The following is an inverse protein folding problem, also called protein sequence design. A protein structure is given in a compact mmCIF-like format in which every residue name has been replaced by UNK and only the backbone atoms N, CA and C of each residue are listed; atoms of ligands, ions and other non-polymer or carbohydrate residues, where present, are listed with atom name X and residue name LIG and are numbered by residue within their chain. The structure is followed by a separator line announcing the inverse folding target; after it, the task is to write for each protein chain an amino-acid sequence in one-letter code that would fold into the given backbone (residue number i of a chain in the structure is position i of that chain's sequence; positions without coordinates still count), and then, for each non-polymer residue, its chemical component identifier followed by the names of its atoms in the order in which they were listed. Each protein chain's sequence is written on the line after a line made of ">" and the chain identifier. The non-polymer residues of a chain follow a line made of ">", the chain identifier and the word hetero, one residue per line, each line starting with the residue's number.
data_IF_667520567152
#
_entry.id   IF_667520567152
#
_cell.length_a   1.000
_cell.length_b   1.000
_cell.length_c   1.000
_cell.angle_alpha   90.00
_cell.angle_beta   90.00
_cell.angle_gamma   90.00
#
_symmetry.space_group_name_H-M   'P 1'
#
loop_
_entity.id
_entity.type
_entity.pdbx_description
1 polymer ?
#
# COMPACT_ATOMS: atom_id res chain seq x y z
N UNK A 1 -20.86 30.14 1.37
CA UNK A 1 -19.20 29.62 1.35
C UNK A 1 -19.37 29.84 -0.36
N UNK A 2 -18.73 30.39 -0.88
CA UNK A 2 -18.63 30.63 -2.17
C UNK A 2 -16.97 30.10 -2.80
N UNK A 3 -16.72 29.21 -3.11
CA UNK A 3 -15.46 27.91 -3.52
C UNK A 3 -15.22 29.00 -5.27
N UNK A 4 -14.09 29.88 -4.60
CA UNK A 4 -13.16 30.81 -5.36
C UNK A 4 -12.72 29.68 -6.93
N UNK A 5 -12.92 30.20 -7.69
CA UNK A 5 -12.61 28.99 -9.08
C UNK A 5 -11.18 28.32 -9.08
N UNK A 6 -10.56 27.23 -9.36
CA UNK A 6 -9.48 26.90 -9.22
C UNK A 6 -8.59 27.69 -10.46
N UNK A 7 -7.73 28.78 -9.59
CA UNK A 7 -6.36 29.75 -10.71
C UNK A 7 -5.77 28.99 -11.48
N UNK A 8 -5.25 27.54 -11.29
CA UNK A 8 -4.08 26.73 -10.87
C UNK A 8 -4.72 25.12 -11.56
N UNK A 9 -3.85 25.05 -12.63
CA UNK A 9 -4.97 23.71 -13.35
C UNK A 9 -3.68 22.84 -14.36
N UNK A 10 -3.07 21.70 -13.54
CA UNK A 10 -2.22 20.78 -14.64
C UNK A 10 -3.02 19.62 -15.06
N UNK A 11 -2.76 19.86 -16.35
CA UNK A 11 -3.21 18.91 -17.38
C UNK A 11 -2.38 17.58 -17.21
N UNK A 12 -1.19 17.62 -16.91
CA UNK A 12 -0.47 16.28 -16.75
C UNK A 12 -0.77 15.11 -15.31
N UNK A 13 -1.36 16.04 -14.25
CA UNK A 13 -1.80 15.02 -13.01
C UNK A 13 -2.81 15.36 -12.28
N UNK A 14 -3.77 16.46 -13.53
CA UNK A 14 -5.07 16.53 -13.32
C UNK A 14 -5.32 17.15 -11.69
N UNK A 15 -4.17 17.82 -11.41
CA UNK A 15 -4.12 18.67 -10.19
C UNK A 15 -4.84 20.04 -10.29
N UNK A 16 -4.94 20.20 -9.56
CA UNK A 16 -6.07 21.72 -9.75
C UNK A 16 -5.97 22.41 -8.10
N UNK A 17 -5.34 23.87 -7.89
CA UNK A 17 -5.00 24.21 -6.80
C UNK A 17 -5.36 26.10 -6.89
N UNK A 18 -5.76 26.62 -5.69
CA UNK A 18 -6.18 27.86 -6.16
C UNK A 18 -4.83 28.90 -5.25
N UNK A 19 -4.30 27.72 -4.53
CA UNK A 19 -3.08 28.73 -3.83
C UNK A 19 -1.71 28.53 -5.25
N UNK A 20 -0.95 29.77 -4.86
CA UNK A 20 0.52 29.88 -5.95
C UNK A 20 1.45 28.53 -5.32
N UNK A 21 1.34 28.63 -3.63
CA UNK A 21 2.58 28.18 -3.45
C UNK A 21 2.56 26.45 -3.11
N UNK A 22 1.21 25.91 -3.17
CA UNK A 22 1.03 24.83 -3.28
C UNK A 22 0.97 24.77 -4.84
N UNK A 23 0.37 25.15 -5.89
CA UNK A 23 1.49 25.03 -7.14
C UNK A 23 2.91 24.85 -7.67
N UNK A 24 3.22 26.10 -6.73
CA UNK A 24 4.71 25.97 -6.87
C UNK A 24 5.49 24.49 -6.51
N UNK A 25 4.82 24.08 -5.04
CA UNK A 25 5.70 23.02 -4.69
C UNK A 25 5.11 21.82 -5.60
N UNK A 26 3.64 21.90 -6.41
CA UNK A 26 3.45 21.09 -7.27
C UNK A 26 4.97 20.77 -8.36
N UNK A 27 4.46 21.65 -9.16
CA UNK A 27 5.11 21.81 -10.05
C UNK A 27 6.99 20.98 -9.90
N UNK A 28 7.97 22.01 -8.25
CA UNK A 28 8.32 20.96 -8.34
C UNK A 28 8.51 20.03 -8.11
N UNK A 29 7.74 18.99 -7.63
CA UNK A 29 7.46 17.52 -7.13
C UNK A 29 8.43 16.78 -7.91
N UNK A 30 8.87 15.75 -7.52
CA UNK A 30 9.13 14.66 -8.61
C UNK A 30 8.20 14.06 -9.42
N UNK A 31 6.97 14.08 -8.68
CA UNK A 31 5.98 13.38 -9.16
C UNK A 31 5.70 13.81 -10.58
N UNK A 32 5.28 15.35 -10.61
CA UNK A 32 5.14 16.29 -11.75
C UNK A 32 6.51 16.42 -12.53
N UNK A 33 7.14 16.87 -12.31
CA UNK A 33 8.53 16.91 -12.81
C UNK A 33 8.31 14.93 -14.05
N UNK A 34 8.21 14.28 -13.46
CA UNK A 34 8.04 12.31 -14.10
C UNK A 34 6.67 11.92 -14.81
N UNK A 35 5.92 13.19 -15.20
CA UNK A 35 5.03 13.05 -15.72
C UNK A 35 3.60 12.81 -15.29
N UNK A 36 3.71 12.93 -14.13
CA UNK A 36 2.34 12.51 -13.25
C UNK A 36 3.17 10.77 -12.87
N UNK A 37 3.95 10.22 -13.67
CA UNK A 37 4.51 9.34 -13.03
C UNK A 37 4.93 9.19 -11.90
N UNK A 38 4.62 8.00 -10.93
CA UNK A 38 5.82 7.55 -9.72
C UNK A 38 7.39 7.38 -9.88
N UNK A 39 8.15 7.55 -9.49
CA UNK A 39 9.83 6.92 -10.04
C UNK A 39 9.73 5.64 -9.59
N UNK A 40 10.28 5.20 -10.10
CA UNK A 40 10.44 3.53 -9.50
C UNK A 40 11.37 3.88 -8.88
N UNK A 41 11.60 3.21 -7.71
CA UNK A 41 13.13 3.87 -6.60
C UNK A 41 13.90 2.61 -7.20
N UNK A 42 15.03 3.47 -7.82
CA UNK A 42 16.32 2.64 -8.30
C UNK A 42 17.11 1.37 -7.31
N UNK A 43 16.61 1.82 -6.41
CA UNK A 43 17.58 1.05 -5.31
C UNK A 43 16.86 -0.40 -4.67
N UNK A 44 15.63 -0.13 -5.24
CA UNK A 44 14.66 -0.77 -4.62
C UNK A 44 14.14 -1.86 -6.21
N UNK A 45 15.35 -2.88 -6.03
CA UNK A 45 14.54 -4.45 -6.85
C UNK A 45 14.26 -5.45 -6.43
N UNK A 46 12.59 -4.88 -6.61
CA UNK A 46 11.48 -5.46 -5.98
C UNK A 46 11.11 -6.55 -6.67
N UNK A 47 11.02 -7.72 -6.54
CA UNK A 47 10.75 -8.83 -7.55
C UNK A 47 9.15 -8.62 -7.01
N UNK A 48 8.38 -8.48 -8.31
CA UNK A 48 7.16 -7.96 -8.31
C UNK A 48 6.27 -8.85 -8.16
N UNK A 49 7.01 -10.06 -8.63
CA UNK A 49 5.98 -11.70 -9.06
C UNK A 49 6.69 -12.70 -7.77
N UNK A 50 5.65 -13.07 -7.67
CA UNK A 50 6.18 -14.42 -6.56
C UNK A 50 6.87 -15.44 -7.39
N UNK A 51 7.61 -16.41 -7.11
CA UNK A 51 8.51 -17.44 -7.44
C UNK A 51 7.55 -18.80 -7.64
N UNK A 52 6.28 -18.62 -6.73
CA UNK A 52 5.40 -20.10 -6.92
C UNK A 52 4.28 -19.80 -7.27
N UNK A 53 3.80 -18.87 -7.75
CA UNK A 53 2.37 -18.70 -8.59
C UNK A 53 2.69 -17.03 -9.35
N UNK A 54 1.28 -17.10 -10.07
CA UNK A 54 1.38 -15.76 -10.87
C UNK A 54 1.21 -14.51 -10.18
N UNK A 55 1.68 -14.39 -8.56
CA UNK A 55 0.90 -13.28 -7.63
C UNK A 55 1.68 -12.21 -8.48
N UNK A 56 1.44 -10.99 -8.49
CA UNK A 56 2.17 -9.72 -8.21
C UNK A 56 1.98 -8.45 -7.62
N UNK A 57 2.77 -7.87 -6.84
CA UNK A 57 3.10 -6.70 -6.32
C UNK A 57 4.45 -5.90 -6.19
N UNK A 58 4.05 -4.80 -6.05
CA UNK A 58 5.26 -3.50 -6.17
C UNK A 58 5.38 -3.16 -4.65
N UNK A 59 5.24 -4.04 -3.39
CA UNK A 59 5.02 -3.48 -2.30
C UNK A 59 5.94 -5.30 -1.29
N UNK A 60 7.26 -5.34 -0.83
CA UNK A 60 7.82 -6.26 -0.62
C UNK A 60 7.04 -6.91 0.87
N UNK A 61 6.51 -6.52 1.28
CA UNK A 61 5.65 -6.69 2.67
C UNK A 61 4.28 -7.36 2.27
N UNK A 62 3.86 -7.25 1.04
CA UNK A 62 2.74 -7.53 0.75
C UNK A 62 3.29 -9.24 -0.19
N UNK A 63 4.51 -9.43 -0.49
CA UNK A 63 5.21 -10.58 -0.96
C UNK A 63 5.43 -11.58 0.16
N UNK A 64 6.13 -10.65 1.05
CA UNK A 64 6.24 -11.98 2.08
C UNK A 64 5.22 -12.12 3.00
N UNK A 65 3.95 -11.18 3.06
CA UNK A 65 2.50 -11.96 3.69
C UNK A 65 1.62 -13.35 2.86
N UNK A 66 1.83 -12.71 1.31
CA UNK A 66 1.61 -13.51 0.08
C UNK A 66 2.11 -14.73 0.48
N UNK A 67 3.77 -14.64 0.50
CA UNK A 67 4.30 -16.11 0.52
C UNK A 67 4.06 -16.62 2.43
N UNK A 68 3.98 -16.22 2.98
CA UNK A 68 3.37 -16.83 3.85
C UNK A 68 2.44 -17.49 4.43
N UNK A 69 1.70 -16.84 3.51
CA UNK A 69 0.13 -17.19 3.49
C UNK A 69 -0.43 -18.53 2.57
N UNK A 70 0.52 -18.55 1.86
CA UNK A 70 -0.10 -18.92 0.25
C UNK A 70 1.26 -20.23 0.17
N UNK A 71 2.15 -20.44 0.77
CA UNK A 71 3.50 -21.23 0.27
C UNK A 71 4.24 -21.39 1.39
N UNK A 72 3.80 -21.02 2.68
CA UNK A 72 4.50 -21.98 3.68
C UNK A 72 3.49 -22.34 4.78
N UNK A 73 3.92 -22.86 5.65
CA UNK A 73 2.95 -23.86 6.94
C UNK A 73 2.84 -22.91 7.93
N UNK A 74 1.49 -23.14 8.05
CA UNK A 74 1.08 -22.36 9.45
C UNK A 74 1.73 -22.31 10.75
N UNK A 75 2.46 -23.41 10.80
CA UNK A 75 3.84 -22.93 11.86
C UNK A 75 5.08 -21.60 11.62
N UNK A 76 5.96 -21.71 10.88
CA UNK A 76 5.95 -20.44 9.91
C UNK A 76 5.03 -19.47 10.24
N UNK A 77 4.19 -19.29 9.87
CA UNK A 77 3.10 -18.54 9.68
C UNK A 77 3.07 -17.70 11.06
N UNK A 78 2.73 -18.93 11.89
CA UNK A 78 2.87 -18.24 13.96
C UNK A 78 3.99 -17.44 13.72
N UNK A 79 5.30 -18.13 13.63
CA UNK A 79 6.29 -17.61 13.93
C UNK A 79 7.00 -16.46 13.27
N UNK A 80 6.43 -15.95 12.22
CA UNK A 80 7.14 -14.94 11.09
C UNK A 80 5.92 -13.95 11.26
N UNK A 81 4.85 -13.90 11.40
CA UNK A 81 4.03 -13.07 12.03
C UNK A 81 3.69 -12.62 12.87
N UNK A 82 3.57 -11.44 13.84
CA UNK A 82 4.21 -10.45 15.18
C UNK A 82 2.29 -11.10 15.25
N UNK A 83 1.01 -11.26 14.66
CA UNK A 83 -0.41 -11.11 15.10
C UNK A 83 -0.51 -12.17 14.16
N UNK A 84 -0.91 -13.24 15.30
CA UNK A 84 -1.26 -14.31 14.59
C UNK A 84 -2.77 -15.06 15.22
N UNK A 85 -3.79 -15.42 14.12
CA UNK A 85 -4.73 -16.05 14.60
C UNK A 85 -5.37 -17.65 14.17
N UNK A 86 -4.75 -18.69 15.60
CA UNK A 86 -4.62 -19.64 15.70
C UNK A 86 -6.40 -20.28 14.91
N UNK A 87 -7.50 -19.79 14.90
CA UNK A 87 -8.58 -20.24 14.65
C UNK A 87 -9.15 -20.19 13.49
N UNK A 88 -8.27 -18.99 12.34
CA UNK A 88 -8.49 -18.74 11.23
C UNK A 88 -7.83 -18.95 10.65
N UNK A 89 -5.97 -19.20 10.89
CA UNK A 89 -5.07 -19.38 10.06
C UNK A 89 -4.50 -18.11 9.67
N UNK A 90 -5.07 -17.42 10.05
CA UNK A 90 -4.85 -15.74 9.90
C UNK A 90 -3.29 -15.10 10.64
N UNK A 91 -2.63 -14.23 9.91
CA UNK A 91 -1.72 -13.87 10.10
C UNK A 91 -1.43 -12.25 9.20
N UNK A 92 -0.94 -11.72 10.34
CA UNK A 92 -0.34 -9.94 10.27
C UNK A 92 0.62 -9.44 10.98
N UNK A 93 1.02 -8.94 10.37
CA UNK A 93 2.08 -7.45 10.78
C UNK A 93 1.17 -6.04 11.29
N UNK A 94 0.21 -5.88 11.76
CA UNK A 94 -0.34 -4.69 11.67
C UNK A 94 -1.48 -5.10 12.79
N UNK A 95 -1.21 -4.13 13.86
CA UNK A 95 -2.02 -4.27 15.43
C UNK A 95 -3.51 -4.32 14.63
N UNK A 96 -3.64 -3.27 14.28
CA UNK A 96 -5.46 -2.79 13.98
C UNK A 96 -5.51 -3.35 12.92
N UNK A 97 -4.73 -4.16 11.91
CA UNK A 97 -5.65 -5.27 11.30
C UNK A 97 -6.10 -6.81 11.78
N UNK A 98 -5.57 -6.85 12.26
CA UNK A 98 -5.75 -8.12 13.75
C UNK A 98 -6.45 -7.32 14.78
N UNK A 99 -6.78 -6.78 15.34
CA UNK A 99 -7.85 -6.09 16.51
C UNK A 99 -9.36 -6.29 15.51
N UNK A 100 -9.21 -5.17 14.13
CA UNK A 100 -10.52 -5.74 13.42
C UNK A 100 -10.48 -7.35 12.69
N UNK A 101 -9.90 -7.93 12.84
CA UNK A 101 -10.10 -9.46 12.58
C UNK A 101 -10.65 -10.29 13.78
N UNK A 102 -10.34 -10.14 14.61
CA UNK A 102 -10.54 -10.04 15.78
C UNK A 102 -12.17 -10.01 16.28
N UNK A 103 -12.70 -8.38 15.83
CA UNK A 103 -13.68 -8.08 16.23
C UNK A 103 -14.70 -8.60 15.19
N UNK A 104 -14.11 -8.80 13.72
CA UNK A 104 -14.89 -9.70 12.77
C UNK A 104 -16.19 -10.72 13.09
N UNK A 105 -17.36 -10.97 12.77
CA UNK A 105 -18.28 -11.73 13.25
C UNK A 105 -17.77 -13.38 12.66
N UNK A 106 -17.02 -13.25 12.58
CA UNK A 106 -16.42 -15.20 12.32
C UNK A 106 -15.35 -15.77 13.84
N UNK A 107 -15.42 -14.32 14.92
CA UNK A 107 -14.91 -14.45 16.26
C UNK A 107 -15.59 -13.98 17.14
N UNK A 108 -16.72 -13.43 17.27
CA UNK A 108 -17.37 -12.82 17.94
C UNK A 108 -18.95 -13.69 18.22
N UNK A 109 -19.15 -14.83 17.41
CA UNK A 109 -20.62 -15.28 16.92
C UNK A 109 -20.06 -16.34 17.71
#
# INVERSE_FOLDING_TARGET
>A
MESEPPKYFCECCQYKCMYPAHWKQHIESDKHKNQGKRKIRSDKVLEPKCKHCEYTTNNLTCMKVHCLTHHSNSEERKKEFKYYCEKCDFGTYAEILFTRHCESKKHTE
#
